data_IF_669348043608
#
_entry.id   IF_669348043608
#
_cell.length_a   1.000
_cell.length_b   1.000
_cell.length_c   1.000
_cell.angle_alpha   90.00
_cell.angle_beta   90.00
_cell.angle_gamma   90.00
#
_symmetry.space_group_name_H-M   'P 1'
#
loop_
_entity.id
_entity.type
_entity.pdbx_description
1 polymer ?
#
# COMPACT_ATOMS: atom_id res chain seq x y z
N UNK A 1 -2.57 15.22 -0.36
CA UNK A 1 -4.12 14.85 -0.70
C UNK A 1 -4.46 13.62 0.52
N UNK A 2 -3.77 13.25 0.55
CA UNK A 2 -3.69 11.66 1.38
C UNK A 2 -4.03 12.86 2.85
N UNK A 3 -3.68 13.52 3.72
CA UNK A 3 -3.29 13.98 4.78
C UNK A 3 -4.86 14.97 4.52
N UNK A 4 -5.16 15.50 4.30
CA UNK A 4 -6.55 16.30 3.63
C UNK A 4 -7.32 14.85 3.87
N UNK A 5 -7.55 14.29 2.89
CA UNK A 5 -8.93 12.93 3.12
C UNK A 5 -9.48 12.54 4.16
N UNK A 6 -8.05 11.91 4.87
CA UNK A 6 -7.97 11.20 6.30
C UNK A 6 -8.47 12.08 7.52
N UNK A 7 -7.96 13.35 7.50
CA UNK A 7 -8.06 14.18 8.46
C UNK A 7 -9.54 14.51 8.28
N UNK A 8 -9.96 14.64 6.99
CA UNK A 8 -12.22 14.61 6.87
C UNK A 8 -12.59 13.98 7.25
N UNK A 9 -12.47 12.41 7.88
CA UNK A 9 -12.95 11.56 8.34
C UNK A 9 -13.21 10.25 7.67
N UNK A 10 -12.23 10.37 6.52
CA UNK A 10 -11.92 9.11 5.85
C UNK A 10 -11.12 7.95 6.80
N UNK A 11 -11.47 6.64 6.59
CA UNK A 11 -10.49 5.92 7.39
C UNK A 11 -9.01 5.44 6.74
N UNK A 12 -9.57 5.59 5.29
CA UNK A 12 -8.41 4.95 4.58
C UNK A 12 -8.50 5.49 3.12
N UNK A 13 -7.28 5.85 2.77
CA UNK A 13 -6.95 6.42 1.24
C UNK A 13 -6.59 5.42 0.73
N UNK A 14 -6.05 5.25 -0.70
CA UNK A 14 -5.14 4.37 -1.48
C UNK A 14 -4.32 4.55 -2.81
N UNK A 15 -3.56 4.01 -2.70
CA UNK A 15 -2.59 4.27 -4.20
C UNK A 15 -3.79 3.78 -5.16
N UNK A 16 -3.44 4.47 -6.65
CA UNK A 16 -4.41 3.84 -7.84
C UNK A 16 -3.38 2.73 -8.32
N UNK A 17 -4.00 1.39 -8.83
CA UNK A 17 -4.23 0.17 -9.56
C UNK A 17 -2.71 0.39 -10.27
N UNK A 18 -2.51 1.13 -10.69
CA UNK A 18 -1.31 1.91 -12.03
C UNK A 18 -0.70 2.67 -11.23
N UNK A 19 -0.74 3.08 -9.98
CA UNK A 19 0.52 3.50 -9.06
C UNK A 19 1.56 2.71 -9.06
N UNK A 20 3.14 2.51 -9.00
CA UNK A 20 3.25 1.95 -8.52
C UNK A 20 5.05 2.28 -8.25
N UNK A 21 5.73 2.62 -9.36
CA UNK A 21 7.10 2.97 -9.29
C UNK A 21 7.75 4.11 -10.72
N UNK A 22 7.03 5.06 -10.90
CA UNK A 22 7.37 5.86 -12.12
C UNK A 22 8.01 7.17 -11.67
N UNK A 23 8.92 7.27 -13.05
CA UNK A 23 9.55 8.80 -13.18
C UNK A 23 9.22 9.68 -12.41
N UNK A 24 7.75 10.09 -12.79
CA UNK A 24 7.23 11.21 -11.96
C UNK A 24 7.08 11.32 -10.57
N UNK A 25 7.39 10.04 -9.90
CA UNK A 25 6.85 9.68 -8.41
C UNK A 25 7.47 8.03 -7.92
N UNK A 26 8.75 7.99 -7.52
CA UNK A 26 9.06 6.75 -7.23
C UNK A 26 8.59 6.22 -5.71
N UNK A 27 8.35 4.82 -5.62
CA UNK A 27 7.76 4.18 -4.52
C UNK A 27 8.17 4.50 -3.34
N UNK A 28 9.51 4.76 -2.92
CA UNK A 28 9.86 4.80 -1.74
C UNK A 28 9.56 6.77 -1.03
N UNK A 29 9.68 7.53 -1.67
CA UNK A 29 9.35 9.15 -1.42
C UNK A 29 7.89 8.92 -0.95
N UNK A 30 7.07 8.23 -2.44
CA UNK A 30 5.55 8.11 -2.05
C UNK A 30 5.31 7.18 -0.78
N UNK A 31 5.92 5.97 -0.16
CA UNK A 31 5.60 5.58 1.33
C UNK A 31 6.13 6.57 2.39
N UNK A 32 6.72 7.35 1.87
CA UNK A 32 7.35 8.49 3.49
C UNK A 32 6.59 9.28 3.40
N UNK A 33 5.65 10.09 2.45
CA UNK A 33 4.98 11.02 3.05
C UNK A 33 4.06 10.38 2.74
N UNK A 34 3.15 9.52 2.67
CA UNK A 34 2.10 8.69 2.97
C UNK A 34 1.89 8.80 4.46
N UNK A 35 3.07 7.36 4.83
CA UNK A 35 3.32 7.39 6.28
C UNK A 35 3.68 8.54 7.16
N UNK A 36 3.69 9.90 6.76
CA UNK A 36 3.98 11.31 7.67
C UNK A 36 2.63 11.73 7.11
N UNK A 37 1.43 11.65 6.03
CA UNK A 37 0.22 11.92 6.21
C UNK A 37 -0.83 11.33 6.71
N UNK A 38 -0.40 9.88 7.12
CA UNK A 38 -1.13 8.78 7.89
C UNK A 38 -0.86 9.34 9.08
N UNK A 39 0.08 9.30 9.77
CA UNK A 39 0.27 9.30 11.21
C UNK A 39 0.16 11.00 11.90
N UNK A 40 0.01 11.61 10.65
CA UNK A 40 -0.63 12.95 11.32
C UNK A 40 -2.11 13.35 11.19
N UNK A 41 -2.61 12.49 10.34
CA UNK A 41 -3.88 12.48 10.32
C UNK A 41 -4.83 11.88 11.86
N UNK A 42 -4.04 10.27 11.91
CA UNK A 42 -4.56 9.85 13.04
C UNK A 42 -3.94 10.52 14.08
N UNK A 43 -3.52 11.23 14.66
CA UNK A 43 -3.10 12.07 15.62
C UNK A 43 -4.01 13.26 15.73
N UNK A 44 -3.96 13.82 14.45
CA UNK A 44 -4.65 14.93 14.50
C UNK A 44 -6.55 14.32 14.95
N UNK A 45 -7.07 13.60 14.56
CA UNK A 45 -8.47 12.55 14.44
C UNK A 45 -8.36 11.74 15.48
N UNK A 46 -7.77 11.51 16.46
CA UNK A 46 -7.56 9.96 17.33
C UNK A 46 -8.28 9.23 16.92
N UNK A 47 -7.96 8.82 15.49
CA UNK A 47 -8.96 7.64 15.16
C UNK A 47 -7.71 6.82 14.60
N UNK A 48 -7.61 5.54 13.90
CA UNK A 48 -6.92 4.60 13.43
C UNK A 48 -6.96 5.11 11.56
N UNK A 49 -6.06 5.48 11.13
CA UNK A 49 -6.12 5.83 9.76
C UNK A 49 -5.11 4.61 8.93
N UNK A 50 -4.72 4.95 7.59
CA UNK A 50 -4.65 4.14 6.68
C UNK A 50 -4.45 4.38 5.13
N UNK A 51 -3.59 3.87 4.08
CA UNK A 51 -3.17 4.07 3.67
C UNK A 51 -2.95 2.57 2.44
N UNK A 52 -3.84 2.33 1.13
CA UNK A 52 -3.39 0.85 0.55
C UNK A 52 -2.05 1.30 0.03
N UNK A 53 -0.43 1.09 0.42
CA UNK A 53 0.44 1.28 -0.06
C UNK A 53 0.79 0.17 -1.32
N UNK A 54 0.81 0.34 -2.60
CA UNK A 54 0.89 -0.66 -3.42
C UNK A 54 1.93 -0.99 -3.90
N UNK A 55 2.19 -2.35 -3.32
CA UNK A 55 3.46 -3.11 -3.83
C UNK A 55 3.37 -4.03 -4.89
N UNK A 56 2.56 -3.79 -5.79
CA UNK A 56 2.57 -4.24 -7.20
C UNK A 56 3.75 -3.78 -7.69
N UNK A 57 4.56 -5.17 -7.97
CA UNK A 57 6.37 -4.68 -9.36
C UNK A 57 6.05 -5.60 -10.26
N UNK A 58 7.09 -5.33 -10.94
CA UNK A 58 7.57 -6.11 -11.76
C UNK A 58 7.78 -7.56 -11.65
N UNK A 59 8.60 -7.92 -10.47
CA UNK A 59 9.27 -8.80 -9.96
C UNK A 59 8.90 -8.75 -8.23
N UNK A 60 9.06 -10.32 -7.88
CA UNK A 60 8.35 -10.45 -6.60
C UNK A 60 9.52 -10.29 -5.41
N UNK A 61 10.60 -9.70 -6.26
CA UNK A 61 12.05 -9.18 -4.93
C UNK A 61 11.74 -7.94 -5.01
N UNK A 62 11.24 -7.35 -5.61
CA UNK A 62 10.61 -5.41 -5.74
C UNK A 62 9.37 -5.44 -5.16
N UNK A 63 8.54 -6.61 -5.18
CA UNK A 63 7.30 -6.76 -4.63
C UNK A 63 7.84 -6.97 -2.77
N UNK A 64 8.72 -7.40 -2.84
CA UNK A 64 8.91 -7.77 -1.44
C UNK A 64 9.66 -6.52 -0.71
N UNK A 65 10.25 -6.11 -1.52
CA UNK A 65 11.47 -4.87 -1.24
C UNK A 65 10.40 -3.62 -0.35
N UNK A 66 8.95 -3.73 -1.30
CA UNK A 66 8.46 -2.66 -0.76
C UNK A 66 7.37 -2.90 0.57
N UNK A 67 6.93 -4.16 0.32
CA UNK A 67 6.24 -5.04 1.55
C UNK A 67 6.97 -4.77 2.74
N UNK A 68 8.24 -5.26 3.01
CA UNK A 68 9.03 -5.32 3.96
C UNK A 68 9.18 -3.16 4.24
N UNK A 69 9.64 -2.46 3.36
CA UNK A 69 9.76 -0.91 3.70
C UNK A 69 8.65 -0.36 3.92
N UNK A 70 7.06 -0.90 4.28
CA UNK A 70 5.97 -0.42 4.46
C UNK A 70 5.84 -1.16 5.77
N UNK A 71 6.20 -2.19 6.33
CA UNK A 71 6.03 -2.92 7.87
C UNK A 71 7.26 -1.88 8.70
N UNK A 72 8.55 -1.58 7.83
CA UNK A 72 9.29 -0.63 8.61
C UNK A 72 9.04 0.43 8.88
N UNK A 73 8.15 1.54 8.21
CA UNK A 73 7.67 2.67 8.46
C UNK A 73 6.14 2.37 9.23
N UNK A 74 6.05 1.58 10.05
CA UNK A 74 4.71 1.19 11.01
C UNK A 74 3.53 1.07 9.75
N UNK A 75 3.53 1.24 8.36
CA UNK A 75 2.34 1.26 8.18
C UNK A 75 1.19 -0.03 8.19
N UNK A 76 0.16 -0.12 8.14
CA UNK A 76 -1.23 -1.00 9.22
C UNK A 76 -1.75 -1.95 7.34
N UNK A 77 -1.54 -1.30 6.26
CA UNK A 77 -2.44 -1.76 5.39
C UNK A 77 -1.42 -1.72 3.93
N UNK A 78 -1.01 -2.78 3.25
CA UNK A 78 -0.44 -2.47 1.77
C UNK A 78 -1.65 -3.00 0.70
N UNK A 79 -1.40 -2.66 -0.55
CA UNK A 79 -2.21 -3.34 -1.42
C UNK A 79 -1.21 -4.23 -3.01
N UNK A 80 -2.55 -4.75 -3.09
CA UNK A 80 -1.35 -5.85 -4.71
C UNK A 80 -3.05 -5.86 -5.72
N UNK A 81 -2.23 -6.11 -6.65
CA UNK A 81 -2.97 -6.13 -8.41
C UNK A 81 -2.72 -7.65 -8.65
N UNK A 82 -3.39 -8.55 -8.29
CA UNK A 82 -3.71 -10.08 -8.02
C UNK A 82 -3.33 -10.64 -8.99
N UNK A 83 -4.17 -10.32 -10.14
CA UNK A 83 -4.22 -10.57 -11.61
C UNK A 83 -3.21 -9.77 -12.21
N UNK A 84 -3.15 -9.15 -12.51
CA UNK A 84 -1.74 -8.62 -13.41
C UNK A 84 -0.38 -8.85 -12.43
N UNK A 85 -0.12 -9.20 -11.73
CA UNK A 85 0.82 -9.35 -11.08
C UNK A 85 1.22 -11.24 -10.80
N UNK A 86 -0.11 -11.32 -10.82
CA UNK A 86 -0.28 -12.80 -10.58
C UNK A 86 -0.65 -13.64 -9.59
N UNK A 87 -1.20 -14.97 -9.70
CA UNK A 87 -1.15 -15.67 -8.34
C UNK A 87 -0.15 -16.04 -7.57
N UNK A 88 1.25 -16.63 -8.24
CA UNK A 88 1.94 -16.91 -7.49
C UNK A 88 2.73 -15.78 -7.08
N UNK A 89 3.05 -14.72 -6.86
CA UNK A 89 3.03 -13.18 -6.42
C UNK A 89 2.19 -12.98 -5.35
N UNK A 90 0.65 -12.92 -5.62
CA UNK A 90 -0.09 -12.70 -4.67
C UNK A 90 0.09 -13.53 -3.81
N UNK A 91 0.67 -14.77 -3.68
CA UNK A 91 0.12 -15.89 -2.46
C UNK A 91 1.16 -15.93 -2.01
N UNK A 92 2.75 -15.57 -2.48
CA UNK A 92 3.79 -15.16 -1.53
C UNK A 92 3.47 -14.17 -0.80
N UNK A 93 2.68 -13.21 -0.92
CA UNK A 93 2.53 -11.97 -0.58
C UNK A 93 1.83 -11.93 0.58
N UNK A 94 0.64 -12.51 0.31
CA UNK A 94 -0.10 -13.36 1.23
C UNK A 94 0.30 -13.57 2.42
N UNK A 95 1.11 -14.95 2.25
CA UNK A 95 1.70 -15.15 3.39
C UNK A 95 2.48 -14.61 4.38
N UNK A 96 2.85 -14.02 3.61
CA UNK A 96 4.03 -12.68 4.36
C UNK A 96 3.65 -11.65 4.84
N UNK A 97 2.26 -10.95 4.12
CA UNK A 97 1.33 -10.39 5.18
C UNK A 97 0.71 -11.01 6.26
N UNK A 98 0.38 -12.41 6.10
CA UNK A 98 0.01 -13.09 7.60
C UNK A 98 0.72 -13.06 8.47
N UNK A 99 2.25 -13.55 8.29
CA UNK A 99 3.05 -13.45 9.81
C UNK A 99 3.98 -12.30 9.40
N UNK A 100 3.63 -11.02 9.45
CA UNK A 100 4.17 -9.91 9.67
C UNK A 100 2.60 -8.46 9.95
N UNK A 101 1.90 -9.36 10.39
CA UNK A 101 0.49 -8.66 10.69
C UNK A 101 -0.29 -7.48 9.60
N UNK A 102 0.29 -7.57 8.20
CA UNK A 102 -0.16 -6.60 7.60
C UNK A 102 -1.51 -7.30 7.36
N UNK A 103 -2.06 -5.60 6.98
CA UNK A 103 -3.69 -6.04 6.04
C UNK A 103 -3.20 -5.63 4.92
N UNK A 104 -3.94 -6.51 3.70
CA UNK A 104 -3.46 -6.99 1.96
C UNK A 104 -4.90 -6.58 1.64
N UNK A 105 -5.30 -5.63 0.98
CA UNK A 105 -5.77 -5.02 -0.15
C UNK A 105 -5.61 -5.51 -1.45
N UNK A 106 -6.66 -6.37 -2.00
CA UNK A 106 -7.13 -6.91 -3.10
C UNK A 106 -7.38 -6.22 -4.13
N UNK A 107 -6.17 -5.58 -5.49
CA UNK A 107 -7.74 -5.06 -6.65
C UNK A 107 -8.05 -5.85 -7.82
N UNK A 108 -8.63 -5.79 -8.57
CA UNK A 108 -8.66 -6.56 -9.41
C UNK A 108 -8.70 -6.04 -10.52
N UNK A 109 -7.94 -5.26 -11.08
CA UNK A 109 -6.99 -4.86 -12.38
C UNK A 109 -6.91 -6.04 -13.11
N UNK A 110 -7.61 -5.30 -14.83
CA UNK A 110 -7.56 -6.85 -15.55
C UNK A 110 -8.70 -7.80 -15.84
N UNK A 111 -9.41 -7.67 -14.42
CA UNK A 111 -10.82 -8.52 -14.31
C UNK A 111 -11.49 -8.88 -15.50
N UNK A 112 -11.82 -7.86 -15.83
CA UNK A 112 -12.94 -7.18 -17.37
C UNK A 112 -12.65 -7.29 -18.49
N UNK A 113 -11.48 -7.74 -19.00
CA UNK A 113 -11.03 -8.40 -20.23
C UNK A 113 -11.85 -9.72 -20.80
#
# INVERSE_FOLDING_TARGET
AVYECLRGGLDLTKDDENINSQPFQRWRDRFEFVAEAVDKAAADTGEVKGHYLNVTAGTVEEMMKRAEFAKEIGQPIIMHDFLTAGFTANTTLANWCRENGMLLHIHRAMHAV
#
